data_IF_228121813265
#
_entry.id   IF_228121813265
#
_cell.length_a   1.000
_cell.length_b   1.000
_cell.length_c   1.000
_cell.angle_alpha   90.00
_cell.angle_beta   90.00
_cell.angle_gamma   90.00
#
_symmetry.space_group_name_H-M   'P 1'
#
loop_
_entity.id
_entity.type
_entity.pdbx_description
1 polymer ?
#
# COMPACT_ATOMS: atom_id res chain seq x y z
N UNK A 1 48.91 -11.73 -6.82
CA UNK A 1 47.91 -12.38 -7.50
C UNK A 1 46.89 -11.40 -7.65
N UNK A 2 46.72 -10.70 -8.43
CA UNK A 2 45.39 -10.10 -9.16
C UNK A 2 44.51 -11.23 -9.65
N UNK A 3 43.26 -10.93 -8.65
CA UNK A 3 42.47 -12.15 -9.71
C UNK A 3 41.11 -11.21 -10.69
N UNK A 4 41.72 -12.25 -11.56
CA UNK A 4 41.71 -11.67 -13.25
C UNK A 4 40.23 -11.24 -13.19
N UNK A 5 40.04 -9.98 -13.58
CA UNK A 5 38.90 -9.41 -13.78
C UNK A 5 37.45 -9.58 -14.83
N UNK A 6 36.83 -10.27 -13.77
CA UNK A 6 35.20 -10.49 -13.80
C UNK A 6 34.95 -9.88 -15.50
N UNK A 7 34.78 -10.56 -16.43
CA UNK A 7 33.83 -9.80 -17.23
C UNK A 7 32.64 -9.55 -16.93
N UNK A 8 32.82 -7.90 -17.57
CA UNK A 8 31.21 -7.21 -16.67
C UNK A 8 30.20 -7.81 -17.79
N UNK A 9 29.25 -7.78 -16.37
CA UNK A 9 27.74 -8.20 -16.89
C UNK A 9 27.12 -7.33 -17.69
N UNK A 10 26.25 -7.82 -18.85
CA UNK A 10 25.69 -6.51 -19.49
C UNK A 10 24.28 -6.59 -18.61
N UNK A 11 24.07 -5.12 -18.49
CA UNK A 11 22.59 -4.49 -17.86
C UNK A 11 21.28 -5.75 -18.29
N UNK A 12 20.53 -5.90 -17.61
CA UNK A 12 19.06 -6.56 -17.54
C UNK A 12 18.19 -5.30 -18.86
N UNK A 13 17.40 -6.10 -19.37
CA UNK A 13 16.28 -5.18 -20.08
C UNK A 13 15.31 -4.63 -19.51
N UNK A 14 14.74 -5.37 -18.53
CA UNK A 14 13.96 -5.73 -17.85
C UNK A 14 13.55 -5.42 -16.35
N UNK A 15 13.62 -4.40 -15.76
CA UNK A 15 13.36 -3.45 -14.80
C UNK A 15 12.18 -3.81 -13.69
N UNK A 16 11.86 -4.10 -12.60
CA UNK A 16 10.70 -4.07 -11.82
C UNK A 16 11.00 -2.93 -10.42
N UNK A 17 10.07 -1.73 -10.40
CA UNK A 17 9.60 -0.77 -9.40
C UNK A 17 8.78 -1.33 -8.54
N UNK A 18 9.39 -1.59 -7.38
CA UNK A 18 8.74 -1.70 -6.23
C UNK A 18 7.86 -0.30 -5.60
N UNK A 19 6.54 -0.57 -5.62
CA UNK A 19 6.18 0.51 -4.90
C UNK A 19 5.70 -0.35 -3.16
N UNK A 20 5.69 0.64 -2.41
CA UNK A 20 5.42 -0.37 -0.98
C UNK A 20 4.14 0.70 -0.34
N UNK A 21 3.75 -0.03 0.79
CA UNK A 21 2.33 0.79 1.37
C UNK A 21 3.18 1.50 2.11
N UNK A 22 2.10 1.75 3.04
CA UNK A 22 2.37 3.04 3.73
C UNK A 22 3.50 2.37 5.56
N UNK A 23 3.41 1.11 5.68
CA UNK A 23 3.91 0.62 6.37
C UNK A 23 5.57 0.21 6.52
N UNK A 24 6.47 0.61 7.72
CA UNK A 24 7.83 0.48 7.47
C UNK A 24 8.22 -1.00 8.12
N UNK A 25 8.15 -1.84 7.55
CA UNK A 25 8.29 -2.84 7.93
C UNK A 25 9.33 -3.46 7.65
N UNK A 26 10.59 -4.06 8.10
CA UNK A 26 11.77 -4.82 7.37
C UNK A 26 11.41 -5.30 5.93
N UNK A 27 10.34 -6.26 6.66
CA UNK A 27 10.23 -7.48 4.95
C UNK A 27 9.70 -6.10 3.81
N UNK A 28 9.64 -5.37 4.04
CA UNK A 28 9.34 -3.96 2.81
C UNK A 28 10.65 -3.40 2.36
N UNK A 29 11.74 -3.97 2.90
CA UNK A 29 13.17 -2.96 2.43
C UNK A 29 13.52 -3.85 1.10
N UNK A 30 14.00 -2.85 0.02
CA UNK A 30 14.47 -3.40 -1.61
C UNK A 30 15.32 -4.92 -1.73
N UNK A 31 15.84 -4.79 -0.75
CA UNK A 31 17.14 -6.20 -0.15
C UNK A 31 16.39 -7.24 -0.27
N UNK A 32 15.28 -7.37 0.82
CA UNK A 32 14.39 -8.24 0.94
C UNK A 32 13.14 -8.84 0.06
N UNK A 33 12.90 -7.03 -0.42
CA UNK A 33 12.02 -7.68 -1.55
C UNK A 33 12.74 -8.32 -2.95
N UNK A 34 14.42 -8.03 -3.18
CA UNK A 34 15.02 -9.05 -4.14
C UNK A 34 15.24 -10.07 -3.46
N UNK A 35 15.49 -10.02 -2.23
CA UNK A 35 15.75 -12.23 -2.01
C UNK A 35 14.42 -12.71 -1.75
N UNK A 36 13.38 -12.17 -1.57
CA UNK A 36 11.86 -13.17 -1.44
C UNK A 36 11.88 -13.21 -3.29
N UNK A 37 12.18 -12.60 -4.41
CA UNK A 37 12.48 -12.19 -5.93
C UNK A 37 13.16 -13.52 -6.29
N UNK A 38 14.02 -13.70 -5.68
CA UNK A 38 15.46 -14.21 -5.76
C UNK A 38 15.14 -16.02 -5.33
N UNK A 39 14.09 -16.11 -3.88
CA UNK A 39 13.94 -17.50 -3.60
C UNK A 39 12.64 -17.66 -4.37
N UNK A 40 11.57 -17.31 -5.15
CA UNK A 40 10.19 -17.75 -5.54
C UNK A 40 10.77 -18.05 -7.07
N UNK A 41 11.65 -17.59 -7.70
CA UNK A 41 12.52 -17.79 -8.95
C UNK A 41 13.43 -18.52 -8.99
N UNK A 42 13.68 -19.29 -8.04
CA UNK A 42 14.72 -20.47 -7.51
C UNK A 42 13.82 -21.71 -7.51
N UNK A 43 12.83 -21.69 -6.94
CA UNK A 43 11.31 -22.70 -6.01
C UNK A 43 11.17 -22.81 -8.03
N UNK A 44 11.04 -21.98 -9.30
CA UNK A 44 10.34 -21.68 -10.60
C UNK A 44 11.45 -22.18 -11.33
N UNK A 45 12.54 -22.44 -10.91
CA UNK A 45 13.70 -22.74 -12.22
C UNK A 45 13.21 -24.16 -12.41
N UNK A 46 13.31 -24.26 -14.06
CA UNK A 46 13.47 -25.22 -14.65
C UNK A 46 14.40 -26.29 -14.28
N UNK A 47 15.15 -26.18 -13.47
CA UNK A 47 16.32 -27.47 -12.99
C UNK A 47 17.18 -26.66 -12.08
N UNK A 48 17.51 -27.77 -11.22
CA UNK A 48 18.77 -27.36 -10.02
C UNK A 48 19.58 -26.52 -10.03
N UNK A 49 20.03 -26.46 -11.52
CA UNK A 49 21.44 -26.04 -12.09
C UNK A 49 21.35 -24.59 -12.20
N UNK A 50 20.05 -24.43 -12.73
CA UNK A 50 19.58 -22.84 -12.81
C UNK A 50 19.42 -22.26 -11.58
N UNK A 51 20.44 -21.13 -10.84
CA UNK A 51 20.07 -20.85 -9.78
C UNK A 51 19.45 -18.85 -9.44
N UNK A 52 18.91 -18.52 -8.71
CA UNK A 52 19.06 -16.52 -8.76
C UNK A 52 19.61 -16.24 -7.87
N UNK A 53 20.27 -15.41 -7.40
CA UNK A 53 20.53 -14.09 -6.57
C UNK A 53 20.72 -13.04 -7.02
N UNK A 54 20.42 -12.11 -5.85
CA UNK A 54 20.26 -11.00 -5.72
C UNK A 54 21.50 -9.87 -5.00
N UNK A 55 22.15 -9.26 -6.86
CA UNK A 55 23.52 -8.44 -6.04
C UNK A 55 23.06 -7.16 -5.87
N UNK A 56 23.49 -6.33 -4.91
CA UNK A 56 23.27 -5.26 -4.52
C UNK A 56 24.19 -4.10 -5.79
N UNK A 57 23.79 -3.28 -6.40
CA UNK A 57 24.13 -2.66 -7.44
C UNK A 57 24.44 -1.19 -7.58
N UNK A 58 25.15 -0.16 -8.02
CA UNK A 58 24.59 1.56 -8.50
C UNK A 58 24.36 1.18 -9.50
N UNK A 59 23.04 2.48 -10.17
CA UNK A 59 22.62 3.00 -11.45
C UNK A 59 22.33 3.85 -10.90
N UNK A 60 23.38 4.60 -11.44
CA UNK A 60 23.71 6.45 -11.42
C UNK A 60 23.86 6.30 -10.20
N UNK A 61 23.22 7.33 -9.47
CA UNK A 61 23.21 7.71 -8.11
C UNK A 61 22.24 6.20 -7.02
N UNK A 62 21.41 5.64 -7.56
CA UNK A 62 20.48 4.69 -6.97
C UNK A 62 21.32 3.90 -6.57
N UNK A 63 20.82 2.92 -5.56
CA UNK A 63 21.18 1.56 -5.46
C UNK A 63 19.68 0.64 -5.87
N UNK A 64 20.13 0.00 -6.39
CA UNK A 64 19.56 -1.01 -6.99
C UNK A 64 19.83 -2.48 -5.96
N UNK A 65 19.06 -3.90 -6.93
CA UNK A 65 19.23 -5.14 -6.59
C UNK A 65 19.20 -6.07 -7.90
N UNK A 66 20.03 -6.18 -8.46
CA UNK A 66 20.44 -6.99 -9.71
C UNK A 66 20.09 -8.50 -9.24
N UNK A 67 18.98 -8.60 -9.77
CA UNK A 67 18.92 -10.63 -10.33
C UNK A 67 19.72 -10.91 -11.12
N UNK A 68 20.47 -11.80 -10.79
CA UNK A 68 21.52 -12.55 -11.48
C UNK A 68 21.41 -14.15 -11.58
N UNK A 69 21.08 -14.67 -12.77
CA UNK A 69 20.83 -15.88 -13.40
C UNK A 69 22.19 -16.52 -13.29
N UNK A 70 21.85 -17.91 -13.22
CA UNK A 70 23.65 -18.90 -13.24
C UNK A 70 22.80 -20.40 -13.82
N UNK A 71 23.21 -20.48 -15.17
CA UNK A 71 22.73 -22.11 -15.74
C UNK A 71 24.01 -23.65 -15.20
N UNK A 72 24.35 -23.12 -14.11
CA UNK A 72 25.18 -24.39 -13.73
C UNK A 72 26.07 -24.43 -14.54
N UNK A 73 26.40 -23.23 -16.17
CA UNK A 73 27.50 -23.63 -16.69
C UNK A 73 28.84 -22.58 -16.58
N UNK A 74 28.72 -22.12 -15.62
CA UNK A 74 29.66 -20.95 -14.92
C UNK A 74 29.28 -19.49 -15.94
N UNK A 75 28.29 -19.43 -16.39
CA UNK A 75 27.79 -18.23 -17.31
C UNK A 75 26.96 -17.53 -16.21
N UNK A 76 26.74 -16.33 -16.22
CA UNK A 76 26.26 -15.49 -15.46
C UNK A 76 25.42 -14.33 -16.19
N UNK A 77 24.07 -14.07 -16.02
CA UNK A 77 23.45 -13.14 -16.68
C UNK A 77 22.73 -12.65 -15.60
N UNK A 78 22.51 -10.82 -15.83
CA UNK A 78 21.56 -10.44 -15.42
C UNK A 78 20.08 -10.46 -15.91
N UNK A 79 19.25 -10.73 -15.14
CA UNK A 79 17.82 -10.65 -15.46
C UNK A 79 16.51 -9.74 -15.62
N UNK A 80 16.98 -9.14 -13.95
CA UNK A 80 16.04 -8.11 -13.55
C UNK A 80 16.96 -6.94 -12.56
N UNK A 81 16.85 -5.29 -12.94
CA UNK A 81 16.89 -4.73 -12.28
C UNK A 81 15.58 -4.47 -10.93
N UNK A 82 15.90 -4.67 -9.62
CA UNK A 82 14.72 -4.14 -8.69
C UNK A 82 14.96 -2.78 -8.11
N UNK A 83 14.35 -2.16 -8.25
CA UNK A 83 14.26 -0.64 -7.93
C UNK A 83 12.68 -0.68 -6.50
N UNK A 84 13.38 0.49 -5.74
CA UNK A 84 12.08 0.91 -4.44
C UNK A 84 12.11 2.60 -4.74
N UNK A 85 10.44 3.08 -5.01
CA UNK A 85 9.92 4.08 -4.82
C UNK A 85 9.23 4.54 -3.58
N UNK A 86 10.38 5.05 -2.70
CA UNK A 86 9.83 5.33 -1.42
C UNK A 86 8.97 6.13 -1.29
N UNK A 87 7.56 6.08 -1.42
CA UNK A 87 6.35 6.76 -0.94
C UNK A 87 6.10 7.38 0.26
N UNK A 88 6.86 6.78 1.12
CA UNK A 88 6.44 6.96 2.84
C UNK A 88 7.79 8.02 2.79
N UNK A 89 8.82 8.29 2.33
CA UNK A 89 9.50 9.13 2.41
C UNK A 89 9.00 10.03 1.91
N UNK A 90 8.40 10.20 0.82
CA UNK A 90 8.05 11.60 0.07
C UNK A 90 6.94 12.23 1.05
N UNK A 91 5.93 11.16 1.92
CA UNK A 91 4.60 11.42 2.83
C UNK A 91 5.97 12.57 3.65
N UNK A 92 6.91 11.72 4.28
CA UNK A 92 7.33 12.39 5.14
C UNK A 92 7.81 13.42 5.38
N UNK A 93 8.78 13.88 4.18
CA UNK A 93 9.13 14.80 3.44
C UNK A 93 8.62 16.42 4.28
N UNK A 94 7.15 15.91 4.22
CA UNK A 94 6.17 17.53 4.15
C UNK A 94 5.54 17.74 5.33
N UNK A 95 6.15 16.62 6.77
CA UNK A 95 5.33 16.20 7.55
C UNK A 95 6.28 17.56 8.09
N UNK A 96 7.23 18.47 7.89
CA UNK A 96 7.77 19.55 8.74
C UNK A 96 6.89 20.07 9.78
N UNK A 97 7.91 20.18 10.72
CA UNK A 97 7.49 20.84 11.84
C UNK A 97 6.08 21.50 12.28
N UNK A 98 5.19 21.11 11.89
CA UNK A 98 4.30 21.60 12.21
C UNK A 98 3.47 21.53 14.01
N UNK A 99 3.62 22.82 14.69
CA UNK A 99 3.48 22.74 16.21
C UNK A 99 2.30 21.73 16.48
N UNK A 100 2.69 20.76 17.24
CA UNK A 100 2.35 19.54 18.01
C UNK A 100 0.65 19.67 18.57
N UNK A 101 0.13 21.24 18.50
CA UNK A 101 -0.71 21.64 18.84
C UNK A 101 -2.28 21.73 17.60
N UNK A 102 -1.41 22.02 16.86
CA UNK A 102 -1.65 21.89 15.45
C UNK A 102 -2.27 20.87 14.67
N UNK A 103 -1.40 20.10 14.78
CA UNK A 103 -1.24 18.83 14.54
C UNK A 103 -2.74 17.96 15.16
N UNK A 104 -2.45 18.06 16.60
CA UNK A 104 -3.64 17.50 17.29
C UNK A 104 -4.84 17.70 16.88
N UNK A 105 -5.25 19.31 16.51
CA UNK A 105 -6.22 19.85 15.70
C UNK A 105 -6.59 19.39 14.51
N UNK A 106 -5.92 18.99 13.63
CA UNK A 106 -5.70 18.50 12.51
C UNK A 106 -5.98 16.85 12.50
N UNK A 107 -5.25 16.41 13.01
CA UNK A 107 -5.56 14.96 13.54
C UNK A 107 -7.11 15.06 13.78
N UNK A 108 -7.54 15.77 14.93
CA UNK A 108 -8.90 15.83 15.09
C UNK A 108 -9.90 15.57 14.30
N UNK A 109 -9.67 16.68 13.71
CA UNK A 109 -10.43 17.58 12.40
C UNK A 109 -10.42 16.38 11.31
N UNK A 110 -9.83 15.43 11.00
CA UNK A 110 -9.99 14.65 10.18
C UNK A 110 -10.24 13.50 10.71
N UNK A 111 -10.26 13.03 11.90
CA UNK A 111 -11.13 11.70 12.21
C UNK A 111 -12.40 11.89 12.42
N UNK A 112 -12.53 13.55 12.71
CA UNK A 112 -14.32 13.89 12.31
C UNK A 112 -15.10 13.75 10.97
N UNK A 113 -13.85 14.00 9.44
CA UNK A 113 -14.21 14.01 8.63
C UNK A 113 -13.86 12.66 8.26
N UNK A 114 -13.43 12.13 8.39
CA UNK A 114 -13.06 10.20 8.45
C UNK A 114 -14.87 9.70 8.83
N UNK A 115 -15.18 9.92 10.26
CA UNK A 115 -16.62 9.61 10.70
C UNK A 115 -17.76 9.92 9.77
N UNK A 116 -17.50 11.89 9.39
CA UNK A 116 -18.86 11.87 8.07
C UNK A 116 -18.73 11.17 7.28
N UNK A 117 -17.51 10.71 6.50
CA UNK A 117 -17.27 10.03 5.27
C UNK A 117 -17.51 8.53 5.37
N UNK A 118 -17.28 8.11 6.96
CA UNK A 118 -18.04 6.87 6.66
C UNK A 118 -19.21 6.13 7.60
N UNK A 119 -19.83 7.70 8.00
CA UNK A 119 -21.67 7.21 7.52
C UNK A 119 -21.78 7.23 6.17
N UNK A 120 -21.28 7.72 5.43
CA UNK A 120 -21.74 7.89 3.73
C UNK A 120 -21.35 7.02 3.50
N UNK A 121 -20.11 5.59 4.04
CA UNK A 121 -20.18 4.51 3.35
C UNK A 121 -21.46 3.78 3.85
N UNK A 122 -21.78 3.77 5.59
CA UNK A 122 -22.51 3.14 5.69
C UNK A 122 -24.26 2.92 4.90
N UNK A 123 -24.71 4.04 4.56
CA UNK A 123 -25.85 4.50 3.44
C UNK A 123 -24.80 3.80 2.30
N UNK A 124 -24.16 3.69 1.54
CA UNK A 124 -23.58 3.00 0.45
C UNK A 124 -23.22 1.24 0.86
N UNK A 125 -22.82 1.57 1.97
CA UNK A 125 -22.51 -0.18 1.87
C UNK A 125 -22.93 -1.19 1.56
N UNK A 126 -23.83 -1.07 1.67
CA UNK A 126 -25.43 -2.26 1.19
C UNK A 126 -25.11 -2.81 -0.14
N UNK A 127 -24.77 -1.48 -1.24
CA UNK A 127 -24.19 -1.66 -2.48
C UNK A 127 -23.11 -2.47 -2.95
N UNK A 128 -22.11 -2.28 -2.01
CA UNK A 128 -20.17 -2.32 -2.56
C UNK A 128 -20.01 -3.59 -1.07
N UNK A 129 -19.87 -4.01 -0.46
CA UNK A 129 -19.10 -4.70 0.66
C UNK A 129 -19.25 -6.00 -0.03
N UNK A 130 -18.41 -6.48 -0.36
CA UNK A 130 -18.27 -8.17 -0.83
C UNK A 130 -18.83 -8.97 0.36
N UNK A 131 -18.73 -8.64 1.71
CA UNK A 131 -19.24 -9.88 2.55
C UNK A 131 -20.00 -8.97 4.12
N UNK A 132 -20.98 -9.71 4.78
CA UNK A 132 -21.29 -9.53 6.00
C UNK A 132 -20.03 -9.06 7.06
N UNK A 133 -18.81 -10.06 6.90
CA UNK A 133 -18.00 -9.96 7.97
C UNK A 133 -17.02 -9.00 7.61
N UNK A 134 -16.96 -8.26 6.28
CA UNK A 134 -16.64 -6.85 6.22
C UNK A 134 -16.88 -5.76 6.28
N UNK A 135 -18.30 -5.75 6.14
CA UNK A 135 -19.56 -5.13 6.76
C UNK A 135 -19.24 -4.74 8.55
N UNK A 136 -19.14 -5.42 8.80
CA UNK A 136 -19.46 -5.89 10.55
C UNK A 136 -17.71 -5.40 10.99
N UNK A 137 -16.58 -5.71 10.31
CA UNK A 137 -15.43 -4.69 10.42
C UNK A 137 -15.23 -3.54 10.60
N UNK A 138 -15.95 -3.19 9.15
CA UNK A 138 -16.15 -1.70 8.43
C UNK A 138 -16.81 -1.16 9.95
N UNK A 139 -17.99 -1.54 10.51
CA UNK A 139 -18.87 -0.61 11.45
C UNK A 139 -17.83 -0.87 12.62
N UNK A 140 -17.02 -1.95 12.89
CA UNK A 140 -16.26 -1.92 14.16
C UNK A 140 -15.35 -0.99 14.15
N UNK A 141 -14.66 -0.45 12.94
CA UNK A 141 -13.68 0.60 12.65
C UNK A 141 -14.37 1.92 13.15
N UNK A 142 -15.79 1.80 12.60
CA UNK A 142 -16.58 3.05 12.25
C UNK A 142 -16.56 3.56 13.81
N UNK A 143 -17.17 2.15 14.79
CA UNK A 143 -17.58 2.46 15.93
C UNK A 143 -16.13 3.31 16.80
N UNK A 144 -15.45 2.22 16.61
CA UNK A 144 -13.46 3.20 17.07
C UNK A 144 -13.50 4.35 17.05
N UNK A 145 -13.16 4.58 15.44
CA UNK A 145 -13.15 6.18 15.09
C UNK A 145 -14.19 7.24 15.92
N UNK A 146 -15.99 6.87 15.96
CA UNK A 146 -16.67 7.62 16.52
C UNK A 146 -16.03 7.64 17.84
N UNK A 147 -16.06 6.60 18.92
CA UNK A 147 -15.45 6.74 20.19
C UNK A 147 -14.19 7.47 20.22
N UNK A 148 -12.77 8.00 19.43
CA UNK A 148 -12.32 8.71 19.23
C UNK A 148 -12.42 9.94 19.41
N UNK A 149 -13.75 10.12 18.65
CA UNK A 149 -13.93 11.92 18.24
C UNK A 149 -14.69 11.95 19.09
N UNK A 150 -15.42 11.76 19.88
CA UNK A 150 -16.09 11.55 21.38
C UNK A 150 -15.02 12.07 22.16
N UNK A 151 -14.36 11.10 22.16
CA UNK A 151 -13.12 11.52 23.44
C UNK A 151 -12.17 12.42 23.05
N UNK A 152 -12.58 12.84 21.89
CA UNK A 152 -11.55 13.67 21.70
C UNK A 152 -12.25 15.37 21.96
N UNK A 153 -13.77 15.16 21.41
CA UNK A 153 -14.56 16.11 22.28
C UNK A 153 -14.25 16.91 23.61
N UNK A 154 -14.45 15.00 24.31
CA UNK A 154 -14.64 15.39 25.73
C UNK A 154 -13.34 16.30 26.14
N UNK A 155 -12.28 15.87 25.90
CA UNK A 155 -11.10 16.58 26.13
C UNK A 155 -10.87 17.48 25.58
N UNK A 156 -11.61 18.39 24.99
CA UNK A 156 -11.41 19.73 24.36
C UNK A 156 -12.29 20.39 25.59
N UNK A 157 -13.80 20.14 25.46
CA UNK A 157 -14.29 20.44 26.75
C UNK A 157 -13.34 21.03 28.33
N UNK A 158 -12.89 19.48 28.69
CA UNK A 158 -11.89 19.52 29.72
C UNK A 158 -11.14 20.52 29.45
N UNK A 159 -10.40 20.73 28.92
CA UNK A 159 -9.33 21.63 28.91
C UNK A 159 -9.90 22.89 28.76
N UNK A 160 -11.07 23.45 27.51
CA UNK A 160 -11.81 24.87 28.19
C UNK A 160 -12.26 25.11 29.25
N UNK A 161 -12.71 23.94 30.33
CA UNK A 161 -13.80 24.14 31.82
C UNK A 161 -12.10 24.73 32.78
N UNK A 162 -10.92 23.87 32.23
CA UNK A 162 -9.83 24.16 33.40
C UNK A 162 -9.10 25.57 32.68
N UNK A 163 -9.34 25.68 31.36
CA UNK A 163 -8.51 27.49 31.32
C UNK A 163 -9.40 28.13 31.47
N UNK A 164 -10.71 28.05 32.34
CA UNK A 164 -11.93 29.38 32.29
C UNK A 164 -12.01 29.12 34.01
N UNK A 165 -11.89 28.01 34.61
CA UNK A 165 -11.26 27.80 36.24
C UNK A 165 -9.86 28.57 36.33
N UNK A 166 -9.07 28.49 35.97
CA UNK A 166 -7.71 29.41 35.84
C UNK A 166 -7.78 31.10 35.40
N UNK A 167 -8.79 31.51 34.70
CA UNK A 167 -8.70 32.61 34.36
C UNK A 167 -9.53 33.44 34.67
N UNK A 168 -10.80 32.40 36.20
CA UNK A 168 -11.99 33.21 37.16
C UNK A 168 -11.31 33.58 38.28
N UNK A 169 -9.88 32.76 38.34
CA UNK A 169 -9.41 32.89 39.73
C UNK A 169 -10.01 31.98 40.94
N UNK A 170 -10.99 31.49 40.89
CA UNK A 170 -11.54 30.05 42.11
C UNK A 170 -10.68 29.69 42.63
N UNK A 171 -10.92 30.03 43.62
CA UNK A 171 -9.88 29.40 45.25
C UNK A 171 -9.47 27.69 45.00
N UNK A 172 -8.32 27.73 45.09
CA UNK A 172 -7.84 26.14 44.78
C UNK A 172 -8.68 24.61 45.62
N UNK A 173 -9.56 24.84 45.05
CA UNK A 173 -10.28 22.97 45.53
C UNK A 173 -11.11 22.29 44.48
N UNK A 174 -9.93 21.60 44.17
CA UNK A 174 -9.66 21.22 42.26
C UNK A 174 -11.08 20.24 42.53
N UNK A 175 -12.00 20.48 42.39
CA UNK A 175 -13.06 19.35 42.18
C UNK A 175 -12.62 19.01 40.88
N UNK A 176 -12.22 18.03 40.56
CA UNK A 176 -12.10 17.25 38.99
C UNK A 176 -14.06 16.92 38.34
N UNK A 177 -14.14 18.11 37.36
CA UNK A 177 -15.15 17.45 36.97
C UNK A 177 -15.13 16.05 36.00
N UNK A 178 -16.32 15.58 35.37
CA UNK A 178 -16.70 14.22 34.79
C UNK A 178 -15.27 14.34 33.36
N UNK A 179 -15.74 15.21 32.79
CA UNK A 179 -14.77 15.71 31.61
C UNK A 179 -13.52 15.43 32.04
N UNK A 180 -12.82 15.88 33.02
CA UNK A 180 -11.21 15.72 33.31
C UNK A 180 -11.08 14.80 33.82
N UNK A 181 -11.79 13.78 34.62
CA UNK A 181 -11.81 12.52 35.11
C UNK A 181 -11.14 11.46 34.07
N UNK A 182 -12.30 11.49 32.68
CA UNK A 182 -11.99 10.99 31.88
C UNK A 182 -10.61 11.38 30.72
N UNK A 183 -10.38 12.35 30.59
CA UNK A 183 -9.09 12.42 30.23
C UNK A 183 -7.92 11.90 30.48
N UNK A 184 -7.94 12.26 32.11
CA UNK A 184 -6.57 11.69 33.77
C UNK A 184 -7.06 10.34 33.15
N UNK A 185 -7.96 9.53 33.23
CA UNK A 185 -8.04 8.31 33.28
C UNK A 185 -7.22 7.60 31.55
N UNK A 186 -7.81 8.44 30.56
CA UNK A 186 -7.40 7.85 29.61
C UNK A 186 -5.73 8.34 29.33
N UNK A 187 -4.93 9.76 29.53
CA UNK A 187 -3.44 10.10 30.13
C UNK A 187 -2.93 9.08 30.84
N UNK A 188 -3.43 8.37 31.87
CA UNK A 188 -3.10 7.28 32.47
C UNK A 188 -2.63 5.79 31.77
N UNK A 189 -4.17 5.39 31.36
CA UNK A 189 -3.94 4.59 30.45
C UNK A 189 -2.55 4.44 29.82
N UNK A 190 -2.67 5.54 28.74
CA UNK A 190 -1.74 6.01 27.35
C UNK A 190 -0.02 6.10 28.08
N UNK A 191 -0.02 6.33 29.47
CA UNK A 191 1.47 6.53 29.53
C UNK A 191 1.44 5.36 30.54
N UNK A 192 0.94 3.97 30.41
CA UNK A 192 1.31 3.01 30.94
C UNK A 192 1.18 2.02 30.12
N UNK A 193 0.56 2.15 28.98
CA UNK A 193 0.94 1.66 27.54
C UNK A 193 1.52 2.25 26.22
N UNK A 194 2.92 2.75 26.84
CA UNK A 194 3.86 3.26 25.89
C UNK A 194 3.54 2.86 24.38
N UNK A 195 3.84 1.64 24.18
CA UNK A 195 4.07 0.76 23.21
C UNK A 195 3.11 0.43 22.26
N UNK A 196 1.95 0.46 22.89
CA UNK A 196 0.02 0.65 22.96
C UNK A 196 0.35 2.32 22.05
N UNK A 197 0.31 3.15 22.31
CA UNK A 197 0.48 4.54 21.68
C UNK A 197 1.13 4.84 20.64
N UNK A 198 2.57 4.28 20.83
CA UNK A 198 3.07 4.50 19.54
C UNK A 198 2.83 3.84 18.17
N UNK A 199 2.04 2.88 18.76
CA UNK A 199 1.61 2.07 17.44
C UNK A 199 -0.15 2.77 17.11
N UNK A 200 -1.05 3.00 17.82
CA UNK A 200 -1.95 3.88 17.69
C UNK A 200 -1.16 5.17 17.06
N UNK A 201 -0.55 5.67 17.54
CA UNK A 201 -0.05 7.00 16.59
C UNK A 201 0.63 6.96 15.04
N UNK A 202 1.45 5.94 14.71
CA UNK A 202 1.49 5.23 13.41
C UNK A 202 0.70 4.80 12.94
N UNK A 203 -0.76 4.07 12.94
CA UNK A 203 -1.60 4.14 12.61
C UNK A 203 -2.56 4.92 12.29
N UNK A 204 -3.09 5.70 12.99
CA UNK A 204 -3.58 7.50 12.63
C UNK A 204 -2.71 8.07 11.82
N UNK A 205 -1.57 8.11 11.83
CA UNK A 205 -0.37 9.22 11.08
C UNK A 205 -0.95 8.59 9.20
N UNK A 206 -0.54 6.99 9.10
CA UNK A 206 -0.65 6.30 7.80
C UNK A 206 -2.40 6.74 7.41
N UNK A 207 -3.25 6.59 8.35
CA UNK A 207 -4.17 6.54 8.06
C UNK A 207 -5.10 7.89 7.48
N UNK A 208 -4.53 9.17 8.36
CA UNK A 208 -4.38 10.37 7.68
C UNK A 208 -3.61 10.48 6.21
N UNK A 209 -3.06 9.92 6.05
CA UNK A 209 -1.66 9.94 4.88
C UNK A 209 -3.04 9.29 3.76
N UNK A 210 -3.31 8.22 4.37
CA UNK A 210 -4.50 7.32 2.60
C UNK A 210 -5.60 8.15 2.80
N UNK A 211 -6.30 8.78 3.44
CA UNK A 211 -7.26 9.44 3.66
C UNK A 211 -7.47 10.64 2.78
N UNK A 212 -5.66 11.50 3.04
CA UNK A 212 -5.34 12.99 2.07
C UNK A 212 -5.11 12.22 0.58
N UNK A 213 -4.48 11.43 0.48
CA UNK A 213 -4.12 10.53 -0.99
C UNK A 213 -5.60 11.08 -1.98
N UNK A 214 -6.62 10.19 -1.16
CA UNK A 214 -7.70 9.34 -1.41
C UNK A 214 -8.89 11.17 -2.03
N UNK A 215 -8.62 12.15 -0.63
CA UNK A 215 -9.41 13.62 -1.13
C UNK A 215 -8.63 14.71 -1.86
N UNK A 216 -7.45 14.30 -1.57
CA UNK A 216 -6.79 15.86 -1.56
C UNK A 216 -5.74 15.28 -3.02
N UNK A 217 -5.98 16.10 -4.74
CA UNK A 217 -5.20 15.87 -5.69
C UNK A 217 -3.63 16.43 -5.19
N UNK A 218 -3.07 17.19 -4.30
CA UNK A 218 -2.06 17.82 -4.06
C UNK A 218 -1.22 16.20 -3.66
N UNK A 219 -1.67 15.96 -3.16
CA UNK A 219 -0.82 14.33 -2.55
C UNK A 219 -0.50 13.41 -3.40
N UNK A 220 -1.81 13.09 -3.73
CA UNK A 220 -2.24 11.88 -5.33
C UNK A 220 -0.85 12.19 -6.25
N UNK A 221 -1.05 13.42 -6.54
CA UNK A 221 0.01 13.71 -7.86
C UNK A 221 1.25 14.11 -7.82
N UNK A 222 1.64 14.28 -6.48
CA UNK A 222 2.82 14.37 -5.82
C UNK A 222 3.66 13.00 -5.97
N UNK A 223 2.90 11.82 -5.14
CA UNK A 223 3.22 10.25 -5.58
C UNK A 223 2.99 10.43 -6.41
N UNK A 224 2.23 10.34 -7.33
CA UNK A 224 2.08 9.83 -8.90
C UNK A 224 3.55 10.46 -9.78
N UNK A 225 3.30 11.66 -9.75
CA UNK A 225 4.14 12.62 -10.29
C UNK A 225 5.80 12.12 -9.76
N UNK A 226 6.37 11.56 -8.12
CA UNK A 226 7.31 10.77 -8.24
C UNK A 226 7.59 9.53 -8.97
N UNK A 227 6.71 8.60 -8.50
CA UNK A 227 6.91 7.17 -9.18
C UNK A 227 6.76 7.58 -10.56
N UNK A 228 6.10 8.50 -11.48
CA UNK A 228 6.51 8.93 -12.86
C UNK A 228 7.89 9.22 -13.36
N UNK A 229 8.54 10.23 -12.26
CA UNK A 229 9.93 10.72 -12.73
C UNK A 229 10.77 9.41 -12.23
N UNK A 230 10.52 8.25 -11.44
CA UNK A 230 11.41 7.30 -11.57
C UNK A 230 11.28 6.18 -12.79
N UNK A 231 9.98 6.27 -13.31
CA UNK A 231 10.08 5.56 -14.63
C UNK A 231 10.66 6.81 -15.64
N UNK A 232 10.74 7.28 -15.70
CA UNK A 232 11.21 8.03 -16.73
C UNK A 232 13.05 8.16 -16.08
N UNK A 233 13.73 8.24 -15.33
CA UNK A 233 14.70 8.11 -15.13
C UNK A 233 15.12 6.70 -15.55
N UNK A 234 14.78 5.66 -15.42
CA UNK A 234 14.61 4.63 -15.78
C UNK A 234 14.56 4.26 -16.94
N UNK A 235 13.40 4.74 -17.73
CA UNK A 235 13.57 4.16 -19.19
C UNK A 235 14.25 5.14 -20.41
N UNK A 236 15.28 6.11 -19.59
CA UNK A 236 16.31 6.67 -20.25
C UNK A 236 17.38 5.94 -20.70
N UNK A 237 18.00 4.59 -19.43
CA UNK A 237 18.65 3.80 -19.96
C UNK A 237 18.20 2.97 -21.25
N UNK A 238 19.50 2.77 -22.42
CA UNK A 238 18.94 2.22 -23.94
C UNK A 238 18.62 0.83 -23.32
N UNK A 239 19.37 0.14 -22.65
CA UNK A 239 19.43 -1.27 -22.28
C UNK A 239 17.59 -1.91 -21.72
N UNK A 240 16.80 -0.88 -21.20
CA UNK A 240 15.94 -1.01 -20.56
C UNK A 240 14.45 -1.24 -21.78
N UNK A 241 14.15 -2.19 -22.20
CA UNK A 241 13.45 -2.59 -22.68
C UNK A 241 11.34 -2.91 -22.33
N UNK A 242 11.57 -2.82 -20.80
CA UNK A 242 10.38 -3.84 -19.96
C UNK A 242 10.62 -2.85 -18.53
N UNK A 243 9.36 -2.45 -18.16
CA UNK A 243 8.97 -2.17 -17.17
C UNK A 243 8.33 -2.62 -16.22
N UNK A 244 7.93 -2.92 -14.74
CA UNK A 244 7.25 -4.15 -14.57
C UNK A 244 6.69 -2.97 -12.75
N UNK A 245 6.13 -2.74 -12.53
CA UNK A 245 4.84 -2.24 -11.40
C UNK A 245 4.80 -2.93 -10.43
N UNK A 246 5.19 -3.25 -9.31
CA UNK A 246 4.23 -3.75 -8.24
C UNK A 246 4.35 -3.26 -7.33
N UNK A 247 2.94 -2.66 -6.77
CA UNK A 247 2.18 -1.91 -5.71
C UNK A 247 2.14 -2.62 -4.76
N UNK A 248 2.36 -2.66 -3.49
CA UNK A 248 1.54 -3.46 -2.36
C UNK A 248 1.01 -2.88 -1.46
N UNK A 249 -0.06 -3.07 -1.26
CA UNK A 249 -1.23 -2.54 -0.01
C UNK A 249 -1.29 -0.88 -0.86
N UNK A 250 -1.10 0.33 -0.34
CA UNK A 250 -1.47 1.68 -0.69
C UNK A 250 -0.24 2.02 -1.49
N UNK A 251 0.58 1.54 -1.92
CA UNK A 251 1.39 1.43 -3.36
C UNK A 251 1.01 1.04 -4.25
N UNK A 252 -0.45 -0.01 -4.08
CA UNK A 252 -1.07 -0.70 -5.38
C UNK A 252 -2.21 0.64 -6.19
N UNK A 253 -2.64 1.75 -5.01
CA UNK A 253 -3.33 3.17 -5.55
C UNK A 253 -2.37 3.92 -5.97
N UNK A 254 -0.86 4.28 -5.65
CA UNK A 254 -0.20 4.89 -6.44
C UNK A 254 0.04 4.03 -7.53
N UNK A 255 0.25 3.04 -7.90
CA UNK A 255 0.89 2.59 -9.13
C UNK A 255 -0.15 2.47 -9.91
N UNK A 256 -1.59 1.94 -9.46
CA UNK A 256 -2.42 2.71 -10.37
C UNK A 256 -2.94 3.89 -10.73
N UNK A 257 -2.99 4.65 -9.82
CA UNK A 257 -3.31 5.93 -10.30
C UNK A 257 -1.85 6.45 -11.30
N UNK A 258 -0.32 6.46 -11.03
CA UNK A 258 0.39 6.84 -12.06
C UNK A 258 -0.21 6.26 -13.34
N UNK A 259 -0.07 5.04 -13.87
CA UNK A 259 -0.65 4.58 -14.95
C UNK A 259 -2.00 4.55 -15.95
N UNK A 260 -2.77 4.72 -14.52
CA UNK A 260 -4.19 5.23 -15.20
C UNK A 260 -4.88 6.60 -14.11
N UNK A 261 -4.50 7.78 -14.67
CA UNK A 261 -4.62 9.05 -14.24
C UNK A 261 -5.58 9.40 -13.97
N UNK A 262 -6.50 9.83 -12.98
CA UNK A 262 -7.34 10.85 -12.94
C UNK A 262 -7.59 12.17 -14.20
N UNK A 263 -7.89 12.12 -14.78
CA UNK A 263 -7.76 13.44 -16.33
C UNK A 263 -6.21 13.43 -16.63
N UNK A 264 -6.40 14.32 -18.06
CA UNK A 264 -4.92 14.34 -18.21
C UNK A 264 -4.04 13.26 -18.77
N UNK A 265 -2.88 12.81 -19.81
CA UNK A 265 -2.36 11.88 -20.20
C UNK A 265 -1.11 11.93 -19.26
N UNK A 266 -1.05 9.99 -19.08
CA UNK A 266 -0.05 9.57 -18.73
C UNK A 266 1.52 10.02 -19.00
N UNK A 267 2.68 10.50 -18.59
CA UNK A 267 3.39 10.14 -19.26
C UNK A 267 4.37 9.51 -20.52
N UNK A 268 4.74 10.15 -21.27
CA UNK A 268 5.28 9.01 -22.64
C UNK A 268 6.07 8.13 -22.70
N UNK A 269 6.65 8.04 -20.90
CA UNK A 269 7.76 7.09 -20.77
C UNK A 269 6.77 5.62 -20.45
N UNK A 270 5.56 6.07 -19.83
CA UNK A 270 4.54 4.79 -18.95
C UNK A 270 4.52 3.91 -20.05
N UNK A 271 4.68 4.36 -21.17
CA UNK A 271 4.55 2.81 -22.51
C UNK A 271 5.53 1.98 -22.16
N UNK A 272 6.79 1.92 -21.58
CA UNK A 272 7.19 0.89 -21.43
C UNK A 272 6.73 0.12 -20.23
N UNK A 273 6.31 0.29 -19.36
CA UNK A 273 5.43 -0.39 -18.25
C UNK A 273 4.58 -1.26 -18.98
N UNK A 274 5.35 -2.85 -19.23
CA UNK A 274 4.73 -3.96 -19.58
C UNK A 274 3.80 -4.57 -18.64
N UNK A 275 4.19 -4.64 -17.24
CA UNK A 275 2.76 -5.40 -16.63
C UNK A 275 2.77 -4.28 -15.00
N UNK A 276 1.51 -4.69 -14.80
CA UNK A 276 0.94 -3.65 -13.46
C UNK A 276 0.61 -4.77 -12.20
N UNK A 277 1.47 -4.99 -11.51
CA UNK A 277 0.74 -6.11 -10.50
C UNK A 277 0.75 -5.48 -9.33
N UNK A 278 -0.93 -5.87 -8.78
CA UNK A 278 -0.93 -5.14 -7.32
C UNK A 278 -1.38 -6.20 -6.62
N UNK A 279 -0.74 -5.70 -5.03
CA UNK A 279 -0.69 -7.26 -4.11
C UNK A 279 -1.49 -6.13 -2.76
N UNK A 280 -2.97 -7.14 -2.75
CA UNK A 280 -3.57 -6.47 -1.34
C UNK A 280 -3.91 -4.97 -1.33
N UNK A 281 -4.32 -4.87 -2.62
CA UNK A 281 -5.16 -3.79 -3.07
C UNK A 281 -6.19 -3.11 -2.45
N UNK A 282 -5.85 -1.70 -1.59
CA UNK A 282 -7.28 -1.22 -0.60
C UNK A 282 -8.21 -0.80 -1.95
N UNK A 283 -8.11 -1.13 -3.05
CA UNK A 283 -9.27 -0.15 -3.56
C UNK A 283 -10.94 -0.65 -3.57
N UNK A 284 -11.07 -1.38 -2.59
CA UNK A 284 -12.59 -1.55 -2.38
C UNK A 284 -12.42 -0.45 -0.92
N UNK A 285 -11.87 -0.42 -0.32
CA UNK A 285 -11.93 0.36 0.92
C UNK A 285 -11.72 1.88 0.37
N UNK A 286 -10.86 2.22 -0.61
CA UNK A 286 -11.29 3.58 -1.39
C UNK A 286 -12.53 4.00 -2.06
N UNK A 287 -13.17 3.10 -2.77
CA UNK A 287 -14.11 2.98 -3.50
C UNK A 287 -15.55 3.01 -2.74
N UNK A 288 -15.25 2.81 -1.45
CA UNK A 288 -16.80 2.45 -0.67
C UNK A 288 -16.38 4.11 0.44
N UNK A 289 -15.23 4.51 0.39
CA UNK A 289 -14.82 6.02 1.12
C UNK A 289 -15.54 7.16 0.21
N UNK A 290 -15.19 6.88 -0.91
CA UNK A 290 -15.10 8.28 -2.52
C UNK A 290 -15.37 6.98 -3.42
N UNK A 291 -16.96 7.12 -3.66
CA UNK A 291 -17.95 6.05 -4.89
C UNK A 291 -16.86 6.32 -6.29
N UNK A 292 -17.05 7.85 -6.46
CA UNK A 292 -16.63 8.07 -7.88
C UNK A 292 -14.72 7.97 -7.76
N UNK A 293 -13.82 7.12 -7.39
CA UNK A 293 -12.71 6.90 -7.32
C UNK A 293 -12.54 6.30 -8.91
N UNK A 294 -13.41 4.91 -9.18
CA UNK A 294 -13.00 4.80 -10.32
C UNK A 294 -12.95 4.94 -11.56
N UNK A 295 -13.46 6.55 -11.58
CA UNK A 295 -14.61 7.18 -12.70
C UNK A 295 -13.33 8.34 -13.05
N UNK A 296 -13.67 8.70 -14.47
CA UNK A 296 -12.39 9.82 -14.86
C UNK A 296 -11.14 9.22 -15.32
N UNK A 297 -10.95 8.25 -15.55
CA UNK A 297 -9.53 7.85 -15.54
C UNK A 297 -9.45 8.12 -17.08
N UNK A 298 -7.42 8.11 -17.66
CA UNK A 298 -7.44 8.31 -18.72
C UNK A 298 -6.53 6.95 -19.24
N UNK A 299 -7.45 6.27 -20.12
CA UNK A 299 -7.01 4.88 -20.90
C UNK A 299 -5.89 5.35 -22.34
N UNK A 300 -5.26 5.50 -22.19
CA UNK A 300 -4.11 5.50 -23.70
C UNK A 300 -3.88 4.33 -24.33
N UNK A 301 -4.17 4.40 -25.82
CA UNK A 301 -4.50 2.89 -26.10
C UNK A 301 -3.10 2.57 -26.16
N UNK A 302 -2.23 3.15 -26.34
CA UNK A 302 -0.27 2.65 -26.21
C UNK A 302 0.14 2.15 -24.95
N UNK A 303 -0.82 2.69 -24.01
CA UNK A 303 -0.04 2.25 -22.35
C UNK A 303 -1.53 1.36 -21.43
N UNK A 304 -1.05 -0.03 -22.04
CA UNK A 304 -2.09 -0.75 -21.93
C UNK A 304 -0.75 -1.78 -20.80
N UNK A 305 -0.46 -1.62 -19.77
CA UNK A 305 -0.05 -2.65 -18.98
C UNK A 305 -0.86 -4.15 -18.87
N UNK A 306 -0.55 -5.07 -19.14
CA UNK A 306 -0.86 -6.04 -18.17
C UNK A 306 -0.67 -6.66 -16.96
N UNK A 307 -2.56 -5.86 -16.30
CA UNK A 307 -2.77 -5.93 -14.67
C UNK A 307 -2.90 -7.33 -14.17
N UNK A 308 -2.46 -7.50 -13.45
CA UNK A 308 -2.59 -8.50 -12.35
C UNK A 308 -2.77 -7.76 -10.95
N UNK A 309 -3.59 -8.68 -10.47
CA UNK A 309 -4.23 -8.91 -8.96
C UNK A 309 -3.78 -9.95 -8.36
N UNK A 310 -3.34 -9.54 -6.93
CA UNK A 310 -3.78 -10.78 -6.00
C UNK A 310 -3.82 -10.47 -4.91
N UNK A 311 -4.55 -11.39 -4.23
CA UNK A 311 -5.74 -10.51 -2.79
C UNK A 311 -5.26 -12.18 -2.48
N UNK A 312 -5.45 -11.74 -0.81
CA UNK A 312 -6.23 -13.09 -0.01
C UNK A 312 -7.44 -12.44 0.76
N UNK A 313 -8.33 -13.61 0.86
CA UNK A 313 -9.64 -13.60 1.51
C UNK A 313 -10.16 -13.36 2.50
N UNK A 314 -8.76 -13.92 3.57
CA UNK A 314 -9.22 -12.70 4.99
C UNK A 314 -8.69 -11.45 5.13
N UNK A 315 -8.00 -10.83 4.13
CA UNK A 315 -7.38 -9.80 4.15
C UNK A 315 -8.20 -8.70 3.37
N UNK A 316 -8.96 -8.17 4.55
CA UNK A 316 -10.22 -7.15 4.38
C UNK A 316 -9.99 -6.30 3.91
N UNK A 317 -8.65 -5.72 3.58
CA UNK A 317 -8.14 -4.09 2.95
C UNK A 317 -7.99 -4.80 1.77
N UNK A 318 -7.86 -6.18 1.62
CA UNK A 318 -7.67 -6.43 -0.24
C UNK A 318 -8.41 -6.84 -0.78
N UNK A 319 -8.23 -6.00 -2.24
CA UNK A 319 -9.16 -6.31 -3.39
C UNK A 319 -9.26 -7.29 -3.99
N UNK A 320 -9.94 -7.93 -4.64
CA UNK A 320 -11.02 -9.14 -4.66
C UNK A 320 -11.30 -8.48 -6.56
N UNK A 321 -11.78 -7.14 -6.45
CA UNK A 321 -11.93 -6.31 -7.33
C UNK A 321 -13.54 -6.69 -7.79
N UNK A 322 -14.70 -7.48 -7.10
CA UNK A 322 -15.78 -8.26 -7.42
C UNK A 322 -16.27 -7.34 -5.88
N UNK A 323 -18.06 -7.31 -6.26
CA UNK A 323 -18.52 -7.03 -5.22
C UNK A 323 -19.01 -8.16 -4.62
N UNK A 324 -18.30 -9.16 -4.22
CA UNK A 324 -18.63 -10.36 -3.96
C UNK A 324 -17.66 -11.12 -3.38
N UNK A 325 -17.35 -12.52 -2.42
CA UNK A 325 -16.27 -13.27 -1.91
C UNK A 325 -15.81 -13.86 -3.26
N UNK A 326 -16.41 -14.22 -4.05
CA UNK A 326 -16.19 -15.54 -5.44
C UNK A 326 -14.62 -15.47 -5.92
N UNK A 327 -14.45 -16.50 -5.86
CA UNK A 327 -12.87 -16.32 -6.17
C UNK A 327 -12.58 -16.77 -7.86
N UNK A 328 -12.90 -15.38 -8.87
CA UNK A 328 -13.35 -15.49 -10.38
C UNK A 328 -12.42 -14.23 -10.76
N UNK A 329 -12.91 -13.62 -12.25
CA UNK A 329 -12.34 -12.83 -12.89
C UNK A 329 -13.07 -11.30 -12.28
N UNK A 330 -12.01 -10.51 -12.28
CA UNK A 330 -12.35 -9.04 -12.17
C UNK A 330 -13.70 -8.70 -12.44
N UNK A 331 -14.68 -8.31 -11.88
CA UNK A 331 -15.83 -7.26 -12.70
C UNK A 331 -15.83 -5.96 -12.52
N UNK A 332 -15.11 -5.29 -11.06
CA UNK A 332 -14.79 -3.45 -10.66
C UNK A 332 -13.66 -3.02 -11.48
N UNK A 333 -13.58 -2.43 -11.50
CA UNK A 333 -12.10 -1.58 -12.25
C UNK A 333 -12.36 -0.26 -12.21
N UNK A 334 -11.40 0.81 -13.42
CA UNK A 334 -11.29 1.73 -13.78
C UNK A 334 -12.59 2.19 -14.45
N UNK A 335 -12.91 3.02 -14.68
CA UNK A 335 -14.12 3.74 -15.54
C UNK A 335 -13.25 4.61 -16.47
N UNK A 336 -13.09 4.59 -17.81
CA UNK A 336 -12.45 5.80 -18.64
C UNK A 336 -13.28 7.20 -18.51
N UNK A 337 -12.90 8.30 -18.44
CA UNK A 337 -13.02 10.28 -18.83
C UNK A 337 -13.81 10.11 -19.95
N UNK A 338 -13.48 8.99 -21.25
CA UNK A 338 -13.93 9.41 -22.66
C UNK A 338 -15.66 8.27 -23.01
N UNK A 339 -15.44 7.74 -22.30
CA UNK A 339 -16.07 6.37 -22.11
C UNK A 339 -17.35 5.69 -20.98
N UNK A 340 -18.09 5.60 -20.38
CA UNK A 340 -18.19 4.91 -19.42
C UNK A 340 -18.62 3.48 -19.11
N UNK A 341 -18.29 3.13 -20.79
CA UNK A 341 -18.49 1.27 -20.73
C UNK A 341 -17.16 1.14 -21.13
N UNK A 342 -16.18 1.85 -21.35
CA UNK A 342 -14.64 1.80 -21.15
C UNK A 342 -14.53 1.69 -19.87
N UNK A 343 -14.02 0.35 -19.33
CA UNK A 343 -13.53 -0.45 -18.23
C UNK A 343 -12.41 -1.35 -18.41
N UNK A 344 -10.87 -0.27 -17.28
CA UNK A 344 -10.13 -1.34 -17.16
C UNK A 344 -10.20 -2.35 -15.76
N UNK A 345 -10.02 -3.51 -15.73
CA UNK A 345 -10.40 -4.44 -14.75
C UNK A 345 -8.83 -5.31 -14.64
N UNK A 346 -8.26 -5.60 -13.66
CA UNK A 346 -7.26 -6.85 -13.42
C UNK A 346 -7.67 -7.76 -14.70
N UNK A 347 -6.55 -8.27 -15.47
CA UNK A 347 -7.16 -9.27 -16.47
C UNK A 347 -6.80 -10.20 -15.67
N UNK A 348 -6.43 -10.58 -14.66
CA UNK A 348 -5.66 -11.32 -13.74
C UNK A 348 -5.99 -11.32 -12.41
N UNK A 349 -6.97 -11.99 -11.80
CA UNK A 349 -7.10 -12.09 -10.41
C UNK A 349 -7.07 -13.18 -9.66
N UNK A 350 -6.10 -12.88 -8.89
CA UNK A 350 -5.26 -14.29 -8.39
C UNK A 350 -5.72 -14.20 -6.91
N UNK A 351 -5.96 -15.43 -6.11
CA UNK A 351 -6.27 -15.66 -4.82
C UNK A 351 -4.72 -16.25 -4.31
N UNK A 352 -4.25 -15.56 -3.18
CA UNK A 352 -3.37 -16.02 -2.36
C UNK A 352 -4.11 -16.46 -1.13
N UNK A 353 -3.09 -18.46 -0.98
CA UNK A 353 -3.84 -19.04 0.64
C UNK A 353 -5.30 -19.18 0.49
N UNK A 354 -5.85 -19.73 -0.37
CA UNK A 354 -7.67 -20.02 -0.59
C UNK A 354 -8.20 -20.62 0.44
N UNK A 355 -7.51 -21.21 1.30
CA UNK A 355 -7.63 -22.26 2.24
C UNK A 355 -7.91 -21.04 3.90
N UNK A 356 -7.14 -19.63 3.28
CA UNK A 356 -7.60 -18.81 4.84
C UNK A 356 -8.87 -18.01 4.62
N UNK A 357 -9.88 -18.60 5.82
CA UNK A 357 -11.05 -17.89 5.17
C UNK A 357 -11.10 -17.17 6.83
N UNK A 358 -11.92 -16.25 6.48
CA UNK A 358 -12.40 -15.22 7.85
C UNK A 358 -13.55 -16.11 8.74
N UNK A 359 -13.00 -16.33 9.84
CA UNK A 359 -14.51 -16.75 11.24
C UNK A 359 -14.32 -15.47 12.16
N UNK A 360 -15.29 -15.53 13.14
CA UNK A 360 -15.58 -14.50 14.04
C UNK A 360 -14.61 -14.29 15.15
N UNK A 361 -13.58 -15.81 14.95
CA UNK A 361 -12.40 -15.52 16.20
C UNK A 361 -11.51 -14.93 15.78
N UNK A 362 -11.04 -15.19 14.44
CA UNK A 362 -10.10 -14.44 13.54
C UNK A 362 -10.09 -12.74 13.44
N UNK A 363 -11.67 -12.46 12.79
CA UNK A 363 -12.06 -11.13 13.05
C UNK A 363 -11.94 -10.78 14.68
N UNK A 364 -12.74 -11.02 15.71
CA UNK A 364 -12.30 -10.32 16.81
C UNK A 364 -10.59 -9.75 17.70
N UNK A 365 -9.70 -11.22 16.74
CA UNK A 365 -8.15 -10.75 17.13
C UNK A 365 -7.89 -9.99 16.22
N UNK A 366 -8.43 -8.96 15.58
CA UNK A 366 -7.70 -8.27 14.60
C UNK A 366 -7.21 -9.00 13.31
N UNK A 367 -7.17 -10.24 13.00
CA UNK A 367 -5.86 -11.25 12.38
C UNK A 367 -6.27 -11.03 10.82
N UNK A 368 -6.97 -10.18 10.65
CA UNK A 368 -7.13 -9.74 9.13
C UNK A 368 -6.15 -8.48 8.88
N UNK A 369 -6.34 -7.78 9.70
CA UNK A 369 -5.02 -6.38 9.52
C UNK A 369 -3.92 -7.35 9.62
N UNK A 370 -2.92 -8.52 10.25
CA UNK A 370 -2.25 -8.82 10.45
C UNK A 370 -1.65 -9.75 9.28
N UNK A 371 -2.59 -10.20 8.52
CA UNK A 371 -2.25 -11.01 7.25
C UNK A 371 -2.70 -9.64 5.93
N UNK A 372 -2.64 -8.97 6.09
CA UNK A 372 -2.41 -7.47 5.31
C UNK A 372 -0.78 -7.40 5.20
N UNK A 373 -0.15 -8.00 6.40
CA UNK A 373 1.10 -7.68 6.07
C UNK A 373 2.48 -9.40 5.87
N UNK A 374 1.12 -10.27 5.98
CA UNK A 374 1.51 -11.65 5.68
C UNK A 374 2.07 -12.08 4.27
N UNK A 375 2.30 -11.02 2.92
CA UNK A 375 2.00 -11.62 2.14
C UNK A 375 3.47 -11.64 1.73
N UNK A 376 4.08 -11.01 2.64
CA UNK A 376 5.83 -11.48 2.35
C UNK A 376 6.15 -12.22 3.75
N UNK A 377 5.39 -13.21 4.03
CA UNK A 377 5.59 -14.20 5.33
C UNK A 377 6.98 -14.83 4.82
N UNK A 378 8.37 -15.05 5.14
CA UNK A 378 9.44 -15.19 5.22
C UNK A 378 9.74 -16.76 5.49
N UNK A 379 8.44 -17.63 6.41
CA UNK A 379 8.37 -18.51 6.76
C UNK A 379 8.35 -19.17 5.84
N UNK A 380 9.48 -20.66 5.61
CA UNK A 380 9.86 -21.62 4.79
C UNK A 380 8.67 -22.55 4.82
N UNK A 381 7.61 -22.40 5.19
CA UNK A 381 6.46 -23.25 4.98
C UNK A 381 4.89 -22.35 4.47
N UNK A 382 5.17 -20.90 5.05
CA UNK A 382 4.09 -20.43 3.83
C UNK A 382 5.27 -19.74 2.50
N UNK A 383 4.49 -20.29 1.36
CA UNK A 383 4.80 -19.22 -0.05
C UNK A 383 4.72 -17.74 -0.21
N UNK A 384 5.15 -17.05 -0.24
CA UNK A 384 5.21 -15.50 0.15
C UNK A 384 4.39 -14.99 -1.75
N UNK A 385 3.18 -14.18 -1.66
CA UNK A 385 2.43 -14.12 -2.62
C UNK A 385 3.22 -13.33 -3.57
N UNK A 386 4.38 -13.06 -3.43
CA UNK A 386 5.90 -13.19 -4.76
C UNK A 386 5.87 -13.77 -5.54
N UNK A 387 5.13 -15.61 -5.15
CA UNK A 387 5.49 -16.54 -6.20
C UNK A 387 4.76 -16.24 -7.43
N UNK A 388 2.91 -15.60 -6.95
CA UNK A 388 2.42 -15.54 -8.22
C UNK A 388 2.72 -14.15 -8.67
N UNK A 389 3.31 -13.16 -8.16
CA UNK A 389 3.37 -12.20 -9.18
C UNK A 389 4.72 -12.74 -10.33
N UNK A 390 6.27 -13.60 -9.58
CA UNK A 390 7.24 -14.14 -10.46
C UNK A 390 6.51 -14.79 -11.79
N UNK A 391 5.66 -15.92 -11.37
CA UNK A 391 4.93 -16.79 -12.47
C UNK A 391 4.11 -15.52 -13.39
N UNK A 392 3.43 -14.60 -12.90
CA UNK A 392 2.81 -13.28 -13.49
C UNK A 392 4.02 -12.52 -14.88
N UNK A 393 5.45 -12.76 -14.12
CA UNK A 393 6.39 -11.72 -14.88
C UNK A 393 6.78 -12.93 -15.78
N UNK A 394 7.36 -14.34 -15.88
CA UNK A 394 7.52 -15.09 -16.24
C UNK A 394 6.74 -15.61 -17.89
N UNK A 395 5.37 -15.15 -17.94
CA UNK A 395 4.12 -15.61 -18.89
C UNK A 395 4.87 -14.76 -20.00
N UNK A 396 4.89 -13.49 -19.64
CA UNK A 396 6.15 -13.13 -21.09
C UNK A 396 7.24 -13.01 -21.74
N UNK A 397 8.08 -13.35 -20.49
CA UNK A 397 9.44 -13.10 -20.50
C UNK A 397 10.45 -14.74 -19.93
N UNK A 398 10.33 -15.78 -20.75
CA UNK A 398 10.66 -16.94 -20.44
C UNK A 398 12.20 -17.07 -19.84
N UNK A 399 13.10 -15.57 -20.02
CA UNK A 399 14.60 -15.17 -19.34
C UNK A 399 14.17 -15.62 -17.90
N UNK A 400 13.26 -15.21 -17.25
CA UNK A 400 12.68 -15.50 -16.07
C UNK A 400 12.16 -16.85 -15.58
N UNK A 401 12.55 -17.65 -16.35
CA UNK A 401 11.88 -19.23 -15.70
C UNK A 401 13.23 -19.98 -15.53
#
# INVERSE_FOLDING_TARGET
MTDPAQPAIKPPGDVLIFVPGLGKSESVQLAHVAELLCWELNQQAPDRATTFASVPTSVGAQVVHRIERADGKGAVSAVLDVYIYDSVAELDRNTTATQQVIRVFALGLTAAAAVVALVGVILNVRRRAKSRAQLWQVLAVLLMLLCIVVYFGIAVVALVEAVVTIVEGESIQPVLHWPQWVVLIGAVIGGLLPTAREKINGLGERSVQMVRFCFTGVLRNRLCGGLQDLVERVSRRPEVEHIHLLGYSFGSLVAVDTVFPHGGSPGQNLKLVDTLITIGSPFDLVRMVRPNYPEGRTFEQDIKPRWVNIYQPIDVLGSNFRDNEESAEATIGLVSSTDSADRRVPEENRQWNPDLKLNLVNMLMLRSLSVHAGYWDDSRTARSALGLAVKSLSVRRPILQ
#
